data_IF_823376826752
#
_entry.id   IF_823376826752
#
_cell.length_a   1.000
_cell.length_b   1.000
_cell.length_c   1.000
_cell.angle_alpha   90.00
_cell.angle_beta   90.00
_cell.angle_gamma   90.00
#
_symmetry.space_group_name_H-M   'P 1'
#
loop_
_entity.id
_entity.type
_entity.pdbx_description
1 polymer ?
#
# COMPACT_ATOMS: atom_id res chain seq x y z
N UNK A 1 6.51 8.80 -21.11
CA UNK A 1 6.86 7.71 -20.19
C UNK A 1 5.35 6.99 -19.76
N UNK A 2 5.04 6.09 -20.27
CA UNK A 2 3.39 5.45 -19.99
C UNK A 2 3.52 5.24 -18.33
N UNK A 3 2.35 5.75 -17.55
CA UNK A 3 2.81 5.37 -16.24
C UNK A 3 2.53 3.87 -15.57
N UNK A 4 1.41 3.55 -16.71
CA UNK A 4 1.17 2.04 -16.29
C UNK A 4 1.80 0.70 -16.96
N UNK A 5 2.66 1.38 -18.05
CA UNK A 5 3.23 0.62 -18.73
C UNK A 5 4.41 0.10 -17.59
N UNK A 6 5.44 1.36 -16.99
CA UNK A 6 6.31 0.83 -16.42
C UNK A 6 5.93 0.38 -14.64
N UNK A 7 4.98 0.47 -14.72
CA UNK A 7 3.95 -0.51 -13.09
C UNK A 7 4.40 -1.81 -13.44
N UNK A 8 3.76 -2.58 -14.71
CA UNK A 8 4.02 -3.54 -14.70
C UNK A 8 5.18 -4.27 -15.70
N UNK A 9 5.91 -3.43 -16.04
CA UNK A 9 7.87 -3.61 -16.63
C UNK A 9 8.70 -3.71 -15.79
N UNK A 10 8.20 -3.26 -14.58
CA UNK A 10 9.15 -2.83 -13.19
C UNK A 10 8.11 -2.84 -12.27
N UNK A 11 8.07 -4.31 -11.49
CA UNK A 11 7.24 -3.67 -10.50
C UNK A 11 8.01 -3.92 -9.16
N UNK A 12 7.63 -3.24 -8.63
CA UNK A 12 8.27 -3.01 -6.88
C UNK A 12 7.42 -3.81 -6.24
N UNK A 13 8.30 -4.14 -4.98
CA UNK A 13 6.80 -4.48 -3.55
C UNK A 13 5.78 -3.34 -3.43
N UNK A 14 6.11 -2.18 -3.42
CA UNK A 14 5.05 -0.99 -3.27
C UNK A 14 4.11 -1.01 -4.62
N UNK A 15 4.90 -1.47 -5.43
CA UNK A 15 3.70 -1.69 -6.39
C UNK A 15 2.98 -2.85 -6.34
N UNK A 16 3.42 -3.99 -6.25
CA UNK A 16 2.30 -5.24 -5.80
C UNK A 16 1.27 -5.09 -4.62
N UNK A 17 1.87 -4.46 -3.88
CA UNK A 17 0.58 -4.08 -2.65
C UNK A 17 -0.29 -3.16 -3.22
N UNK A 18 0.25 -2.10 -4.03
CA UNK A 18 -0.42 -0.95 -4.55
C UNK A 18 -1.51 -1.86 -5.63
N UNK A 19 -1.36 -2.84 -6.22
CA UNK A 19 -2.05 -3.29 -7.02
C UNK A 19 -3.12 -4.28 -5.84
N UNK A 20 -2.79 -4.87 -5.38
CA UNK A 20 -3.63 -5.68 -4.99
C UNK A 20 -4.99 -4.87 -3.57
N UNK A 21 -4.02 -3.68 -2.76
CA UNK A 21 -4.81 -3.01 -1.74
C UNK A 21 -5.66 -2.13 -2.65
N UNK A 22 -5.71 -1.51 -3.91
CA UNK A 22 -6.38 -0.94 -4.50
C UNK A 22 -7.18 -1.50 -5.27
N UNK A 23 -7.03 -3.01 -5.81
CA UNK A 23 -7.91 -3.99 -5.99
C UNK A 23 -9.14 -4.38 -5.48
N UNK A 24 -9.31 -4.49 -4.06
CA UNK A 24 -9.56 -4.86 -2.89
C UNK A 24 -10.52 -3.81 -2.30
N UNK A 25 -9.41 -2.66 -2.13
CA UNK A 25 -10.07 -1.26 -1.47
C UNK A 25 -11.60 -0.63 -2.32
N UNK A 26 -10.83 -0.62 -3.82
CA UNK A 26 -11.94 0.32 -4.63
C UNK A 26 -13.36 -0.40 -5.04
N UNK A 27 -13.23 -1.43 -4.98
CA UNK A 27 -14.68 -2.48 -4.71
C UNK A 27 -15.88 -2.23 -3.67
N UNK A 28 -14.49 -2.63 -2.22
CA UNK A 28 -14.66 -2.66 -0.89
C UNK A 28 -15.79 -0.66 -1.01
N UNK A 29 -14.68 0.09 -0.79
CA UNK A 29 -15.90 1.82 -1.16
C UNK A 29 -16.45 1.69 -1.78
N UNK A 30 -16.85 0.67 -2.60
CA UNK A 30 -17.97 1.40 -3.50
C UNK A 30 -19.22 0.19 -3.46
N UNK A 31 -19.19 -1.10 -2.76
CA UNK A 31 -19.70 -1.46 -1.86
C UNK A 31 -20.54 -0.56 -0.72
N UNK A 32 -19.72 -0.44 -0.14
CA UNK A 32 -20.37 0.79 0.96
C UNK A 32 -20.76 1.89 0.86
N UNK A 33 -20.53 2.11 -0.20
CA UNK A 33 -21.48 3.45 -0.92
C UNK A 33 -22.74 2.91 -1.14
N UNK A 34 -22.92 2.24 -1.55
CA UNK A 34 -24.33 1.27 -1.91
C UNK A 34 -25.37 0.79 -0.85
N UNK A 35 -24.62 0.54 0.17
CA UNK A 35 -24.90 -0.55 1.25
C UNK A 35 -25.33 0.42 2.83
N UNK A 36 -24.24 1.04 3.18
CA UNK A 36 -24.25 2.33 3.87
C UNK A 36 -24.74 3.45 4.08
N UNK A 37 -25.65 3.77 4.84
CA UNK A 37 -26.18 5.21 5.39
C UNK A 37 -24.84 6.51 5.29
N UNK A 38 -25.49 7.76 4.69
CA UNK A 38 -24.08 8.61 4.77
C UNK A 38 -23.92 9.01 6.40
N UNK A 39 -25.15 8.27 7.48
CA UNK A 39 -24.17 8.81 8.56
C UNK A 39 -22.86 7.86 9.20
N UNK A 40 -22.75 6.71 8.49
CA UNK A 40 -21.51 5.81 9.04
C UNK A 40 -20.76 5.66 8.21
N UNK A 41 -20.18 7.15 7.78
CA UNK A 41 -19.14 7.67 6.69
C UNK A 41 -17.87 7.40 7.58
N UNK A 42 -17.67 6.83 8.53
CA UNK A 42 -16.17 7.22 9.11
C UNK A 42 -15.27 6.14 8.12
N UNK A 43 -15.90 4.64 8.41
CA UNK A 43 -15.44 3.65 7.60
C UNK A 43 -14.57 4.04 6.06
N UNK A 44 -15.40 4.69 5.38
CA UNK A 44 -15.58 4.76 4.04
C UNK A 44 -14.45 6.02 3.61
N UNK A 45 -14.21 6.79 4.98
CA UNK A 45 -13.20 7.98 4.94
C UNK A 45 -11.93 7.60 5.11
N UNK A 46 -11.67 6.73 6.29
CA UNK A 46 -10.41 6.39 6.54
C UNK A 46 -9.80 4.90 5.58
N UNK A 47 -11.30 4.29 4.64
CA UNK A 47 -10.65 3.66 3.44
C UNK A 47 -9.92 4.49 2.33
N UNK A 48 -11.02 5.46 2.53
CA UNK A 48 -9.96 6.69 0.92
C UNK A 48 -8.74 7.32 1.45
N UNK A 49 -8.75 7.37 3.09
CA UNK A 49 -7.86 8.28 3.39
C UNK A 49 -5.79 7.05 3.04
N UNK A 50 -6.58 5.99 3.45
CA UNK A 50 -5.52 4.81 3.25
C UNK A 50 -5.12 4.61 1.60
N UNK A 51 -6.22 4.71 1.01
CA UNK A 51 -6.17 4.60 -0.61
C UNK A 51 -4.98 5.80 -1.28
N UNK A 52 -5.31 7.31 -0.36
CA UNK A 52 -4.45 7.99 -0.46
C UNK A 52 -2.87 8.27 -0.44
N UNK A 53 -2.76 7.73 1.27
CA UNK A 53 -1.60 7.00 1.72
C UNK A 53 -0.71 6.12 0.55
N UNK A 54 -1.85 5.27 0.61
CA UNK A 54 -0.67 4.28 -0.85
C UNK A 54 -0.06 4.59 -2.15
N UNK A 55 -1.33 5.59 -2.78
CA UNK A 55 -0.78 6.44 -3.72
C UNK A 55 0.18 7.68 -3.75
N UNK A 56 0.25 8.30 -2.41
CA UNK A 56 1.53 8.95 -2.08
C UNK A 56 2.59 7.80 -2.04
N UNK A 57 2.95 7.09 -1.37
CA UNK A 57 3.67 5.93 -1.31
C UNK A 57 3.90 5.46 -2.81
N UNK A 58 2.90 5.34 -3.70
CA UNK A 58 3.94 4.59 -5.64
C UNK A 58 4.50 5.86 -6.05
N UNK A 59 4.04 7.11 -5.44
CA UNK A 59 5.15 7.93 -6.89
C UNK A 59 6.21 8.64 -5.96
N UNK A 60 6.13 8.03 -4.59
CA UNK A 60 7.99 8.25 -4.19
C UNK A 60 8.20 7.16 -4.33
N UNK A 61 8.09 5.83 -4.71
CA UNK A 61 8.37 4.62 -5.17
C UNK A 61 9.14 4.85 -6.52
N UNK A 62 7.94 5.66 -7.22
CA UNK A 62 8.66 5.66 -8.56
C UNK A 62 9.39 7.03 -8.61
N UNK A 63 9.48 7.54 -7.92
CA UNK A 63 10.41 8.70 -8.07
C UNK A 63 11.66 8.22 -7.16
N UNK A 64 12.30 7.57 -6.50
CA UNK A 64 13.04 6.53 -6.15
C UNK A 64 13.65 5.46 -7.15
N UNK A 65 12.91 4.61 -8.04
CA UNK A 65 13.52 4.13 -8.98
C UNK A 65 14.03 4.94 -10.43
N UNK A 66 13.53 6.45 -10.53
CA UNK A 66 14.38 6.87 -11.12
C UNK A 66 15.79 7.49 -10.93
N UNK A 67 16.04 7.69 -10.01
CA UNK A 67 17.03 8.14 -8.82
C UNK A 67 17.89 7.10 -8.54
N UNK A 68 17.58 5.41 -8.41
CA UNK A 68 18.58 4.54 -7.67
C UNK A 68 18.35 3.49 -8.35
N UNK A 69 19.14 2.38 -8.61
CA UNK A 69 18.83 0.93 -9.16
C UNK A 69 17.81 0.49 -8.45
N UNK A 70 17.27 -0.32 -8.96
CA UNK A 70 16.12 -1.39 -8.74
C UNK A 70 16.79 -2.05 -7.91
N UNK A 71 18.01 -2.68 -8.26
CA UNK A 71 18.70 -3.41 -6.59
C UNK A 71 18.27 -2.97 -5.51
N UNK A 72 19.04 -1.90 -5.61
CA UNK A 72 19.49 -1.14 -4.52
C UNK A 72 17.58 -0.80 -4.13
N UNK A 73 17.18 -0.24 -4.76
CA UNK A 73 15.44 0.00 -3.97
C UNK A 73 14.66 -1.16 -3.65
N UNK A 74 14.82 -2.29 -3.95
CA UNK A 74 14.26 -3.42 -3.41
C UNK A 74 15.22 -3.73 -1.94
N UNK A 75 16.59 -3.71 -2.30
CA UNK A 75 17.09 -4.23 -0.75
C UNK A 75 17.05 -3.17 0.14
N UNK A 76 16.54 -1.62 0.13
CA UNK A 76 15.67 -0.94 1.12
C UNK A 76 14.40 -1.41 1.48
N UNK A 77 13.34 -1.65 0.63
CA UNK A 77 12.06 -2.12 0.63
C UNK A 77 12.33 -3.95 1.82
N UNK A 78 12.73 -4.57 1.40
CA UNK A 78 12.91 -5.63 2.18
C UNK A 78 13.61 -5.45 3.74
N UNK A 79 14.44 -4.10 4.18
CA UNK A 79 14.78 -3.59 5.30
C UNK A 79 13.81 -3.23 6.00
N UNK A 80 12.92 -1.79 5.15
CA UNK A 80 12.20 -1.79 5.98
C UNK A 80 10.83 -2.29 6.27
N UNK A 81 10.45 -3.38 5.50
CA UNK A 81 9.24 -4.20 5.64
C UNK A 81 9.78 -5.63 6.74
N UNK A 82 10.84 -5.52 6.86
CA UNK A 82 11.43 -6.88 7.66
C UNK A 82 11.52 -6.13 9.09
N UNK A 83 12.59 -5.09 9.32
CA UNK A 83 12.31 -3.96 10.10
C UNK A 83 10.51 -3.43 11.15
N UNK A 84 9.57 -3.25 10.03
CA UNK A 84 8.78 -3.43 10.69
C UNK A 84 7.88 -4.37 11.21
N UNK A 85 8.18 -5.46 10.78
CA UNK A 85 7.53 -6.96 11.25
C UNK A 85 8.18 -7.36 12.17
N UNK A 86 9.53 -6.83 12.31
CA UNK A 86 10.46 -7.55 13.90
C UNK A 86 9.70 -6.18 14.71
N UNK A 87 9.88 -5.08 14.63
CA UNK A 87 9.27 -4.45 15.70
C UNK A 87 7.14 -4.67 15.86
N UNK A 88 6.95 -4.81 14.70
CA UNK A 88 5.39 -5.14 15.28
C UNK A 88 5.33 -6.12 16.23
N UNK A 89 5.80 -7.80 15.68
CA UNK A 89 5.94 -8.89 16.33
C UNK A 89 6.48 -8.28 17.91
N UNK A 90 7.44 -7.52 18.17
CA UNK A 90 7.62 -7.59 19.81
C UNK A 90 6.73 -6.51 20.73
N UNK A 91 6.12 -5.67 19.47
CA UNK A 91 5.00 -5.00 20.37
C UNK A 91 3.96 -5.74 20.27
N UNK A 92 3.70 -6.89 19.90
CA UNK A 92 2.45 -7.02 19.75
C UNK A 92 2.28 -9.14 20.13
N UNK A 93 3.43 -8.75 21.62
CA UNK A 93 3.45 -10.28 22.25
C UNK A 93 3.68 -11.56 21.56
N UNK A 94 4.85 -11.22 20.87
CA UNK A 94 5.40 -12.29 19.85
C UNK A 94 4.10 -13.21 18.60
N UNK A 95 3.17 -12.39 18.27
CA UNK A 95 2.19 -12.21 17.57
C UNK A 95 2.33 -11.59 15.93
N UNK A 96 1.73 -12.38 14.61
CA UNK A 96 1.51 -11.38 13.74
C UNK A 96 -0.43 -11.55 13.81
N UNK A 97 -0.91 -11.05 14.96
CA UNK A 97 -2.41 -11.17 14.95
C UNK A 97 -2.60 -9.87 14.87
N UNK A 98 -3.38 -9.58 14.06
CA UNK A 98 -4.09 -7.90 13.70
C UNK A 98 -5.33 -8.36 14.66
N UNK A 99 -5.74 -8.28 15.78
CA UNK A 99 -6.61 -8.72 16.47
C UNK A 99 -8.21 -9.57 16.04
#
# INVERSE_FOLDING_TARGET
MNAISDLIKKPTFISIIFIILTGFGVPLIVYQLFTFHSSENLGITIEIIGLLILFGLLVTDRFLLRSISNKKLSIIEVILVTGYLIYYYFTHDHSFSIG
#
